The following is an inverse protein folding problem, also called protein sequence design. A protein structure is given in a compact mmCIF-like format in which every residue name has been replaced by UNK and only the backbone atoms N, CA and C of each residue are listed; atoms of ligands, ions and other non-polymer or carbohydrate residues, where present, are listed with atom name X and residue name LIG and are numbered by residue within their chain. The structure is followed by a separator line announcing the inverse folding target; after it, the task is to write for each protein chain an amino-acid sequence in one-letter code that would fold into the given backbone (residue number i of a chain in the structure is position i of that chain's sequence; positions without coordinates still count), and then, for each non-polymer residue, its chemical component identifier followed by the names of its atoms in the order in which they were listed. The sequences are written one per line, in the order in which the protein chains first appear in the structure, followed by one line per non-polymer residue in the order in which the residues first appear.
data_IF_034146732732
#
_entry.id   IF_034146732732
#
_cell.length_a   1.000
_cell.length_b   1.000
_cell.length_c   1.000
_cell.angle_alpha   90.00
_cell.angle_beta   90.00
_cell.angle_gamma   90.00
#
_symmetry.space_group_name_H-M   'P 1'
#
loop_
_entity.id
_entity.type
_entity.pdbx_description
1 polymer ?
#
# COMPACT_ATOMS: atom_id res chain seq x y z
N UNK A 1 3.32 4.53 14.36
CA UNK A 1 1.72 3.98 13.40
C UNK A 1 2.57 3.68 11.71
N UNK A 2 1.51 2.81 11.25
CA UNK A 2 1.91 2.08 9.93
C UNK A 2 0.65 2.67 8.59
N UNK A 3 2.02 3.01 7.69
CA UNK A 3 1.34 3.29 5.96
C UNK A 3 1.76 2.33 5.30
N UNK A 4 0.81 1.37 4.65
CA UNK A 4 0.90 0.05 3.68
C UNK A 4 -0.02 0.23 2.43
N UNK A 5 0.57 -0.22 1.33
CA UNK A 5 -0.48 -0.21 -0.17
C UNK A 5 -0.71 -1.62 -0.48
N UNK A 6 -1.32 -2.67 -0.17
CA UNK A 6 -1.66 -3.69 -1.15
C UNK A 6 -1.24 -3.60 -2.35
N UNK A 7 -0.93 -4.67 -3.35
CA UNK A 7 -0.60 -4.58 -4.59
C UNK A 7 -1.93 -5.04 -5.01
N UNK A 8 -2.15 -4.26 -6.37
CA UNK A 8 -3.81 -4.25 -6.52
C UNK A 8 -3.97 -5.21 -7.86
N UNK A 9 -2.94 -6.19 -8.70
CA UNK A 9 -2.92 -7.26 -9.08
C UNK A 9 -3.67 -8.55 -8.10
N UNK A 10 -4.41 -9.19 -8.85
CA UNK A 10 -4.54 -10.51 -8.08
C UNK A 10 -3.79 -11.73 -7.69
N UNK A 11 -2.51 -11.50 -8.63
CA UNK A 11 -0.88 -12.59 -8.75
C UNK A 11 -0.09 -11.74 -7.32
N UNK A 12 -0.03 -10.85 -7.27
CA UNK A 12 0.18 -10.31 -6.15
C UNK A 12 -0.26 -9.79 -4.54
N UNK A 13 -1.43 -10.62 -4.48
CA UNK A 13 -2.26 -10.25 -3.17
C UNK A 13 -1.41 -11.20 -1.97
N UNK A 14 -1.06 -12.40 -2.43
CA UNK A 14 -0.62 -12.79 -0.98
C UNK A 14 0.61 -12.33 -1.12
N UNK A 15 1.63 -11.56 -1.36
CA UNK A 15 2.57 -10.91 -0.56
C UNK A 15 2.29 -9.82 -0.57
N UNK A 16 1.88 -9.24 -0.98
CA UNK A 16 0.97 -7.56 -0.27
C UNK A 16 0.67 -7.53 1.18
N UNK A 17 -0.79 -9.16 1.05
CA UNK A 17 -1.11 -9.50 2.48
C UNK A 17 0.26 -9.64 3.45
N UNK A 18 1.64 -10.41 3.33
CA UNK A 18 2.46 -10.78 4.03
C UNK A 18 2.92 -9.98 4.50
N UNK A 19 2.87 -8.36 3.62
CA UNK A 19 3.57 -7.44 4.06
C UNK A 19 2.90 -6.51 4.77
N UNK A 20 1.58 -6.64 4.52
CA UNK A 20 0.95 -5.79 5.58
C UNK A 20 0.65 -6.09 6.78
N UNK A 21 1.11 -7.62 6.72
CA UNK A 21 0.55 -8.26 8.08
C UNK A 21 2.12 -8.32 8.73
N UNK A 22 3.05 -8.42 7.95
CA UNK A 22 4.33 -8.02 9.07
C UNK A 22 4.30 -6.98 9.60
N UNK A 23 4.31 -5.27 8.74
CA UNK A 23 4.27 -4.57 9.14
C UNK A 23 3.83 -4.12 10.44
N UNK A 24 2.29 -4.53 10.37
CA UNK A 24 1.50 -4.35 11.73
C UNK A 24 2.51 -5.60 12.66
N UNK A 25 2.32 -6.40 12.89
CA UNK A 25 3.29 -7.30 13.73
C UNK A 25 4.43 -7.04 14.08
N UNK A 26 5.06 -6.16 13.47
CA UNK A 26 6.13 -5.51 13.80
C UNK A 26 6.31 -4.09 14.58
N UNK A 27 4.70 -3.30 14.52
CA UNK A 27 4.21 -2.06 15.18
C UNK A 27 4.12 -2.46 16.31
N UNK A 28 3.05 -3.66 16.27
CA UNK A 28 2.26 -4.32 17.60
C UNK A 28 3.24 -4.82 18.65
N UNK A 29 4.75 -5.27 17.82
CA UNK A 29 5.20 -6.06 18.62
C UNK A 29 6.68 -5.12 19.71
N UNK A 30 6.75 -3.31 18.98
CA UNK A 30 7.56 -2.93 19.09
C UNK A 30 6.86 -2.24 19.90
N UNK A 31 5.25 -1.99 20.21
CA UNK A 31 4.37 -1.42 21.33
C UNK A 31 4.44 -2.19 22.67
N UNK A 32 4.21 -3.31 22.34
CA UNK A 32 4.61 -4.16 23.76
C UNK A 32 5.89 -4.50 24.20
N UNK A 33 7.29 -4.49 23.58
CA UNK A 33 8.13 -4.22 24.29
C UNK A 33 8.80 -3.00 24.92
N UNK A 34 7.45 -1.64 24.87
CA UNK A 34 7.60 -0.33 25.26
C UNK A 34 6.54 -0.78 26.45
N UNK A 35 6.07 -1.46 27.07
CA UNK A 35 5.37 -1.80 27.53
C UNK A 35 3.63 -1.26 27.70
N UNK A 36 3.32 -1.70 26.22
CA UNK A 36 1.41 -1.69 25.75
C UNK A 36 0.94 -2.86 26.46
N UNK A 37 -0.19 -3.16 26.68
CA UNK A 37 -0.59 -4.06 27.00
C UNK A 37 -1.87 -3.90 25.28
N UNK A 38 -1.93 -5.41 24.90
CA UNK A 38 -2.82 -5.79 23.98
C UNK A 38 -4.09 -5.62 23.86
N UNK A 39 -4.58 -5.91 25.01
CA UNK A 39 -6.04 -5.84 25.24
C UNK A 39 -6.76 -4.32 25.40
N UNK A 40 -5.53 -3.44 25.90
CA UNK A 40 -5.98 -1.68 25.95
C UNK A 40 -5.63 -1.05 24.83
N UNK A 41 -5.27 -2.12 23.68
CA UNK A 41 -4.93 -1.25 22.37
C UNK A 41 -6.12 -0.89 21.48
N UNK A 42 -6.37 0.58 20.82
CA UNK A 42 -6.92 0.92 20.45
C UNK A 42 -6.23 1.56 19.03
N UNK A 43 -7.37 1.14 17.59
CA UNK A 43 -6.78 1.94 16.53
C UNK A 43 -7.67 2.53 15.89
N UNK A 44 -7.25 3.63 14.59
CA UNK A 44 -8.04 4.41 14.61
C UNK A 44 -7.32 4.10 12.79
N UNK A 45 -8.65 3.76 11.79
CA UNK A 45 -8.64 3.70 10.14
C UNK A 45 -7.99 4.88 9.09
N UNK A 46 -7.18 5.12 8.49
CA UNK A 46 -7.44 6.30 7.81
C UNK A 46 -7.20 5.99 6.24
N UNK A 47 -7.70 6.24 4.89
CA UNK A 47 -7.47 5.99 3.95
C UNK A 47 -8.03 5.39 3.15
N UNK A 48 -7.63 4.43 2.22
CA UNK A 48 -8.58 3.45 1.46
C UNK A 48 -9.15 4.67 -0.14
N UNK A 49 -8.86 5.75 -0.46
CA UNK A 49 -9.74 6.23 -1.28
C UNK A 49 -9.56 5.79 -2.31
N UNK A 50 -10.53 6.05 -3.44
CA UNK A 50 -10.29 5.43 -4.93
C UNK A 50 -10.18 6.73 -5.35
N UNK A 51 -8.53 6.69 -5.78
CA UNK A 51 -8.07 8.16 -6.47
C UNK A 51 -8.34 8.00 -7.90
N UNK A 52 -7.97 6.66 -8.35
CA UNK A 52 -7.71 6.66 -9.81
C UNK A 52 -9.09 5.59 -10.46
N UNK A 53 -9.86 5.97 -11.27
CA UNK A 53 -10.93 5.48 -12.45
C UNK A 53 -10.31 3.64 -12.27
N UNK A 54 -8.72 3.80 -13.23
CA UNK A 54 -8.87 2.27 -13.88
C UNK A 54 -7.63 1.75 -13.06
N UNK A 55 -7.28 1.70 -11.81
CA UNK A 55 -6.70 0.87 -10.67
C UNK A 55 -7.64 0.08 -9.84
N UNK A 56 -7.60 -1.22 -10.23
CA UNK A 56 -8.54 -2.33 -9.27
C UNK A 56 -8.80 -1.33 -7.78
N UNK A 57 -9.77 -1.51 -7.11
CA UNK A 57 -10.40 -1.01 -5.75
C UNK A 57 -9.65 -1.14 -4.72
N UNK A 58 -8.09 -0.70 -4.49
CA UNK A 58 -7.10 -1.07 -3.96
C UNK A 58 -7.05 -0.45 -2.96
N UNK A 59 -7.53 0.92 -2.74
CA UNK A 59 -7.91 1.57 -1.22
C UNK A 59 -8.63 0.69 -0.45
N UNK A 60 -10.36 0.16 -1.29
CA UNK A 60 -10.98 -0.41 -0.93
C UNK A 60 -10.65 -1.44 0.21
N UNK A 61 -9.84 -2.72 -0.81
CA UNK A 61 -9.02 -3.63 -0.33
C UNK A 61 -8.10 -3.10 0.63
N UNK A 62 -7.28 -2.41 0.89
CA UNK A 62 -6.50 -1.98 1.82
C UNK A 62 -7.23 -1.46 3.21
N UNK A 63 -8.28 -1.05 2.99
CA UNK A 63 -9.18 -0.61 4.47
C UNK A 63 -9.75 -1.97 4.79
N UNK A 64 -10.34 -2.77 4.21
CA UNK A 64 -11.06 -4.46 4.32
C UNK A 64 -9.70 -4.93 5.33
N UNK A 65 -9.05 -5.29 4.39
CA UNK A 65 -7.23 -5.39 5.30
C UNK A 65 -7.53 -4.81 6.34
N UNK A 66 -7.13 -4.11 7.05
CA UNK A 66 -6.95 -3.31 7.75
C UNK A 66 -7.71 -4.20 9.00
N UNK A 67 -9.68 -3.09 8.48
CA UNK A 67 -10.56 -4.07 9.66
C UNK A 67 -10.54 -5.34 9.81
N UNK A 68 -10.31 -5.96 9.11
CA UNK A 68 -10.21 -7.61 9.46
C UNK A 68 -9.12 -7.69 10.27
N UNK A 69 -7.52 -7.44 10.16
CA UNK A 69 -6.74 -7.50 10.70
C UNK A 69 -6.77 -7.05 12.42
N UNK A 70 -7.38 -5.92 12.26
CA UNK A 70 -7.60 -5.48 14.01
C UNK A 70 -8.51 -6.33 14.75
N UNK A 71 -9.90 -6.57 13.49
CA UNK A 71 -10.73 -7.86 14.70
C UNK A 71 -9.80 -9.06 14.87
N UNK A 72 -9.18 -9.21 14.13
CA UNK A 72 -8.30 -10.73 14.21
C UNK A 72 -8.02 -10.91 15.20
N UNK A 73 -6.97 -9.08 15.41
CA UNK A 73 -6.18 -9.26 17.06
C UNK A 73 -6.77 -8.88 18.40
N UNK A 74 -8.31 -8.94 17.98
CA UNK A 74 -9.02 -8.34 19.25
C UNK A 74 -8.52 -7.04 19.24
N UNK A 75 -8.37 -5.93 18.12
CA UNK A 75 -7.73 -4.11 18.55
C UNK A 75 -9.23 -3.67 18.23
N UNK A 76 -9.92 -3.03 19.27
CA UNK A 76 -10.85 -1.97 18.96
C UNK A 76 -10.74 -0.69 18.05
N UNK A 77 -11.60 -0.45 16.95
CA UNK A 77 -11.10 0.97 16.30
C UNK A 77 -12.32 2.00 16.68
N UNK A 78 -11.40 2.47 17.54
CA UNK A 78 -12.55 3.92 17.77
C UNK A 78 -12.46 4.78 17.18
N UNK A 79 -12.54 4.37 15.70
CA UNK A 79 -12.87 5.86 14.98
C UNK A 79 -11.86 6.13 13.69
N UNK A 80 -12.39 6.83 12.31
CA UNK A 80 -11.36 6.32 11.38
C UNK A 80 -11.99 7.43 10.45
N UNK A 81 -11.26 7.37 8.74
CA UNK A 81 -11.75 8.01 7.44
C UNK A 81 -11.12 7.09 6.91
N UNK A 82 -12.27 5.82 6.31
CA UNK A 82 -11.63 5.22 5.28
C UNK A 82 -12.97 5.42 3.83
N UNK A 83 -12.52 5.16 2.58
CA UNK A 83 -13.36 5.22 1.51
C UNK A 83 -12.93 6.64 0.77
N UNK A 84 -14.04 7.09 0.03
CA UNK A 84 -13.92 8.26 -1.10
C UNK A 84 -13.11 8.42 -1.92
N UNK A 85 -12.96 9.74 -2.50
CA UNK A 85 -12.64 9.59 -4.06
C UNK A 85 -11.36 10.41 -3.69
N UNK A 86 -10.94 11.08 -2.69
CA UNK A 86 -9.87 12.25 -2.12
C UNK A 86 -8.50 11.42 -1.38
N UNK A 87 -7.34 11.71 -1.98
CA UNK A 87 -6.43 11.30 -1.28
C UNK A 87 -6.37 12.24 0.52
N UNK A 88 -5.86 12.08 1.31
CA UNK A 88 -5.47 12.57 2.86
C UNK A 88 -4.41 12.95 3.35
N UNK A 89 -4.35 13.52 4.34
CA UNK A 89 -3.37 14.19 5.11
C UNK A 89 -3.22 13.97 6.09
N UNK A 90 -2.41 12.76 6.86
CA UNK A 90 -2.72 12.45 8.76
C UNK A 90 -1.82 13.20 9.16
N UNK A 91 -2.32 13.54 10.53
CA UNK A 91 -1.18 14.25 11.65
C UNK A 91 -1.70 13.28 12.56
N UNK A 92 -0.73 12.35 13.58
CA UNK A 92 -1.12 12.08 14.74
C UNK A 92 -0.32 12.40 16.06
N UNK A 93 -1.24 12.33 17.21
CA UNK A 93 -0.12 12.00 18.32
C UNK A 93 -0.30 11.54 19.12
N UNK A 94 0.49 10.89 19.37
CA UNK A 94 0.81 9.08 20.02
C UNK A 94 0.41 9.48 21.26
N UNK A 95 1.31 10.72 22.00
CA UNK A 95 0.53 10.70 23.57
C UNK A 95 -0.78 11.05 23.75
N UNK A 96 -1.58 11.55 23.03
CA UNK A 96 -3.04 11.73 23.36
C UNK A 96 -4.22 11.00 22.64
N UNK A 97 -3.42 10.27 21.43
CA UNK A 97 -4.13 9.80 20.16
C UNK A 97 -4.87 10.15 19.62
N UNK A 98 -4.67 11.32 19.33
CA UNK A 98 -5.79 12.36 18.40
C UNK A 98 -4.95 12.44 17.09
N UNK A 99 -5.82 12.15 15.81
CA UNK A 99 -5.72 12.33 14.60
C UNK A 99 -6.30 13.36 14.34
N UNK A 100 -5.99 13.90 13.19
CA UNK A 100 -6.60 14.84 12.44
C UNK A 100 -6.16 14.67 10.84
N UNK A 101 -7.09 15.07 10.07
CA UNK A 101 -7.18 14.87 8.63
C UNK A 101 -7.26 15.72 7.79
N UNK A 102 -6.92 16.11 6.78
CA UNK A 102 -7.28 16.99 5.37
C UNK A 102 -6.90 16.43 4.57
N UNK A 103 -8.70 16.68 3.69
CA UNK A 103 -8.57 16.06 2.34
C UNK A 103 -7.68 16.85 1.61
N UNK A 104 -7.13 16.15 0.59
CA UNK A 104 -6.18 16.40 -0.95
C UNK A 104 -7.23 17.17 -1.64
N UNK A 105 -6.86 18.57 -2.33
CA UNK A 105 -7.98 19.00 -3.21
C UNK A 105 -7.37 17.73 -4.53
N UNK A 106 -8.14 17.60 -5.19
CA UNK A 106 -8.00 17.07 -6.48
C UNK A 106 -7.23 17.95 -7.44
N UNK A 107 -6.41 18.23 -7.59
CA UNK A 107 -5.48 18.93 -8.30
C UNK A 107 -5.66 17.66 -9.02
N UNK A 108 -5.64 17.71 -10.76
CA UNK A 108 -6.06 16.50 -11.38
C UNK A 108 -4.68 16.16 -11.62
N UNK A 109 -4.15 14.94 -11.40
CA UNK A 109 -3.23 14.20 -11.57
C UNK A 109 -3.98 13.42 -12.75
N UNK A 110 -2.55 14.48 -13.95
CA UNK A 110 -2.77 14.31 -15.28
C UNK A 110 -1.70 13.28 -14.96
N UNK A 111 -1.91 11.69 -14.76
CA UNK A 111 -1.54 10.61 -15.50
C UNK A 111 -0.41 11.44 -17.20
N UNK A 112 0.58 11.68 -16.04
CA UNK A 112 1.83 11.69 -17.39
C UNK A 112 1.99 10.10 -17.93
N UNK A 113 0.94 9.48 -19.05
CA UNK A 113 0.87 8.30 -19.64
C UNK A 113 2.56 8.52 -19.67
N UNK A 114 3.33 7.89 -19.38
CA UNK A 114 5.08 7.72 -19.71
C UNK A 114 4.90 6.92 -21.21
N UNK A 115 5.28 7.95 -22.14
CA UNK A 115 5.51 7.18 -23.51
C UNK A 115 6.21 5.91 -23.70
N UNK A 116 6.70 5.60 -22.69
CA UNK A 116 8.15 4.07 -23.12
C UNK A 116 7.22 3.02 -22.37
N UNK A 117 5.79 3.00 -22.26
CA UNK A 117 5.49 1.41 -22.91
C UNK A 117 5.01 0.95 -23.77
N UNK A 118 5.26 1.33 -24.75
CA UNK A 118 4.99 1.62 -25.89
C UNK A 118 6.78 0.43 -26.75
N UNK A 119 6.63 -0.68 -26.78
CA UNK A 119 7.77 -1.86 -27.24
C UNK A 119 8.61 -2.08 -26.49
N UNK A 120 8.48 -3.31 -25.71
CA UNK A 120 9.62 -4.10 -25.36
C UNK A 120 9.35 -5.14 -26.44
N UNK A 121 10.05 -4.63 -27.56
CA UNK A 121 10.40 -5.58 -28.87
C UNK A 121 11.69 -6.85 -27.78
N UNK A 122 10.91 -8.32 -27.94
CA UNK A 122 11.72 -9.25 -27.18
C UNK A 122 12.95 -9.03 -28.13
N UNK A 123 14.24 -9.30 -27.79
CA UNK A 123 15.70 -9.28 -28.49
C UNK A 123 15.48 -10.95 -29.06
N UNK A 124 15.45 -11.05 -30.37
CA UNK A 124 15.43 -12.37 -30.90
C UNK A 124 16.96 -12.60 -30.61
N UNK A 125 17.24 -13.70 -30.12
CA UNK A 125 18.48 -13.93 -30.12
C UNK A 125 19.28 -14.57 -30.83
N UNK A 126 19.73 -13.89 -31.67
CA UNK A 126 21.17 -14.28 -32.84
C UNK A 126 21.60 -15.39 -32.81
N UNK A 127 21.31 -16.61 -33.18
CA UNK A 127 22.28 -17.31 -33.13
C UNK A 127 23.69 -17.02 -34.07
N UNK A 128 24.74 -16.95 -33.00
CA UNK A 128 26.24 -16.64 -33.96
C UNK A 128 26.14 -17.88 -34.25
N UNK A 129 26.86 -18.30 -35.92
CA UNK A 129 27.45 -19.36 -36.25
C UNK A 129 28.96 -18.44 -36.37
N UNK A 130 29.50 -19.54 -35.67
CA UNK A 130 30.90 -19.15 -35.44
C UNK A 130 32.06 -19.04 -36.71
N UNK A 131 32.11 -18.69 -37.60
CA UNK A 131 33.05 -18.43 -38.96
C UNK A 131 33.19 -18.29 -40.14
N UNK A 132 33.72 -16.86 -40.75
CA UNK A 132 34.40 -16.32 -41.12
C UNK A 132 35.05 -15.17 -40.70
N UNK A 133 36.28 -15.14 -40.33
CA UNK A 133 37.44 -13.89 -40.88
C UNK A 133 37.53 -13.40 -42.08
N UNK A 134 38.35 -12.04 -42.09
CA UNK A 134 38.21 -11.55 -43.34
C UNK A 134 39.15 -10.70 -42.65
N UNK A 135 40.16 -10.48 -42.94
CA UNK A 135 41.34 -9.43 -42.58
C UNK A 135 41.31 -8.11 -43.91
N UNK A 136 41.62 -6.90 -43.66
CA UNK A 136 42.38 -6.12 -43.98
C UNK A 136 42.35 -4.72 -43.01
#
# INVERSE_FOLDING_TARGET
MNHFLLPGSPEDRDTGLQYGVNAMEILINALMRAGARKERMQAKIFGGARMFTSRANIGEKNAEFATWFLKSEGIECIGGSIGGEQGRKLRYVPVTGQARQMFLEQSRLNVVEDPLSATFETPRRRRTDPGQVDLF
#
